data_IF_615954819246
#
_entry.id   IF_615954819246
#
_cell.length_a   1.000
_cell.length_b   1.000
_cell.length_c   1.000
_cell.angle_alpha   90.00
_cell.angle_beta   90.00
_cell.angle_gamma   90.00
#
_symmetry.space_group_name_H-M   'P 1'
#
loop_
_entity.id
_entity.type
_entity.pdbx_description
1 polymer ?
#
# COMPACT_ATOMS: atom_id res chain seq x y z
N UNK A 1 25.51 -40.84 -26.12
CA UNK A 1 24.21 -41.56 -26.60
C UNK A 1 24.04 -41.35 -27.87
N UNK A 2 24.14 -41.80 -28.84
CA UNK A 2 24.12 -43.13 -29.38
C UNK A 2 22.88 -43.56 -29.75
N UNK A 3 23.45 -43.99 -31.22
CA UNK A 3 24.18 -45.40 -31.83
C UNK A 3 23.33 -45.25 -33.68
N UNK A 4 23.91 -45.57 -34.32
CA UNK A 4 24.62 -46.70 -34.89
C UNK A 4 24.40 -46.59 -36.73
N UNK A 5 25.88 -47.11 -37.33
CA UNK A 5 26.85 -48.17 -36.93
C UNK A 5 27.42 -47.79 -38.51
N UNK A 6 29.03 -48.07 -38.24
CA UNK A 6 29.98 -49.04 -39.32
C UNK A 6 29.92 -49.10 -40.73
N UNK A 7 30.89 -49.10 -41.47
CA UNK A 7 32.33 -50.02 -41.30
C UNK A 7 32.12 -51.05 -42.07
N UNK A 8 32.83 -51.13 -42.95
CA UNK A 8 34.14 -51.39 -43.75
C UNK A 8 34.23 -52.56 -44.82
N UNK A 9 35.23 -51.64 -45.63
CA UNK A 9 36.49 -52.90 -46.29
C UNK A 9 36.10 -53.77 -47.42
N UNK A 10 36.59 -53.59 -48.79
CA UNK A 10 37.51 -54.96 -48.97
C UNK A 10 38.29 -54.06 -49.81
N UNK A 11 39.48 -54.54 -50.47
CA UNK A 11 40.45 -54.04 -51.37
C UNK A 11 41.32 -55.82 -51.97
N UNK A 12 41.13 -55.22 -53.37
CA UNK A 12 41.93 -55.99 -54.14
C UNK A 12 41.85 -57.60 -54.43
N UNK A 13 41.53 -57.99 -55.79
CA UNK A 13 42.97 -58.72 -56.77
C UNK A 13 42.30 -58.69 -57.98
N UNK A 14 43.50 -58.73 -58.79
CA UNK A 14 43.76 -58.77 -60.22
C UNK A 14 43.60 -60.13 -60.95
N UNK A 15 43.16 -59.84 -62.05
CA UNK A 15 43.57 -60.87 -63.80
C UNK A 15 42.86 -59.90 -65.26
N UNK A 16 43.68 -59.77 -65.88
CA UNK A 16 43.77 -59.69 -67.00
C UNK A 16 43.01 -59.77 -68.26
N UNK A 17 42.82 -59.65 -69.38
CA UNK A 17 43.43 -59.70 -70.53
C UNK A 17 42.46 -58.57 -71.18
N UNK A 18 43.59 -58.09 -72.00
CA UNK A 18 43.78 -58.34 -73.49
C UNK A 18 42.83 -58.34 -74.40
N UNK A 19 42.74 -57.48 -75.33
CA UNK A 19 43.36 -57.11 -76.77
C UNK A 19 42.77 -55.84 -77.69
N UNK A 20 43.65 -55.25 -77.91
CA UNK A 20 43.87 -54.24 -79.06
C UNK A 20 42.40 -53.54 -79.18
N UNK A 21 41.92 -52.32 -79.29
CA UNK A 21 41.85 -51.47 -80.72
C UNK A 21 41.70 -49.83 -80.39
N UNK A 22 42.62 -49.11 -81.11
CA UNK A 22 42.96 -48.01 -81.91
C UNK A 22 41.92 -47.17 -81.88
N UNK A 23 43.00 -46.23 -81.61
CA UNK A 23 42.86 -44.58 -82.42
C UNK A 23 41.39 -44.17 -81.68
N UNK A 24 41.58 -43.24 -80.45
CA UNK A 24 40.75 -41.70 -81.23
C UNK A 24 41.41 -40.81 -80.35
N UNK A 25 42.24 -40.06 -81.02
CA UNK A 25 42.50 -37.90 -80.40
C UNK A 25 41.11 -37.64 -80.65
N UNK A 26 40.51 -37.85 -79.03
CA UNK A 26 39.10 -37.23 -78.51
C UNK A 26 39.83 -35.21 -78.07
N UNK A 27 39.61 -34.32 -78.88
CA UNK A 27 40.11 -33.14 -79.17
C UNK A 27 39.44 -32.75 -77.29
N UNK A 28 40.28 -32.08 -76.88
CA UNK A 28 40.38 -31.53 -75.07
C UNK A 28 39.20 -30.35 -75.42
N UNK A 29 39.05 -29.34 -76.35
CA UNK A 29 37.55 -29.05 -76.84
C UNK A 29 36.53 -29.41 -76.24
N UNK A 30 36.29 -31.03 -77.74
CA UNK A 30 35.02 -31.02 -77.32
C UNK A 30 34.51 -31.61 -75.36
N UNK A 31 35.35 -32.01 -75.05
CA UNK A 31 35.63 -32.55 -73.53
C UNK A 31 35.57 -31.62 -72.41
N UNK A 32 35.74 -30.12 -72.80
CA UNK A 32 35.27 -28.80 -72.10
C UNK A 32 34.48 -28.73 -72.32
N UNK A 33 33.74 -28.61 -73.73
CA UNK A 33 32.30 -27.90 -74.19
C UNK A 33 31.01 -29.04 -72.98
N UNK A 34 31.52 -29.83 -73.13
CA UNK A 34 30.39 -31.10 -72.13
C UNK A 34 30.52 -31.12 -70.93
N UNK A 35 31.55 -30.20 -70.45
CA UNK A 35 31.92 -30.10 -69.11
C UNK A 35 31.21 -28.62 -68.92
N UNK A 36 31.29 -27.65 -69.69
CA UNK A 36 30.49 -26.76 -69.70
C UNK A 36 29.42 -26.34 -69.87
N UNK A 37 28.24 -27.35 -70.68
CA UNK A 37 27.36 -27.67 -71.13
C UNK A 37 26.83 -28.00 -69.54
N UNK A 38 27.21 -29.13 -68.90
CA UNK A 38 26.73 -29.78 -67.64
C UNK A 38 27.18 -28.68 -66.68
N UNK A 39 28.27 -27.94 -66.35
CA UNK A 39 27.41 -27.01 -65.22
C UNK A 39 26.87 -25.67 -65.65
N UNK A 40 26.70 -25.70 -67.02
CA UNK A 40 25.52 -24.59 -67.26
C UNK A 40 23.90 -24.97 -67.00
N UNK A 41 23.84 -26.18 -67.24
CA UNK A 41 22.69 -26.93 -66.81
C UNK A 41 22.72 -27.10 -65.51
N UNK A 42 23.48 -27.40 -64.79
CA UNK A 42 23.45 -27.45 -63.26
C UNK A 42 23.49 -25.78 -62.15
N UNK A 43 23.98 -24.89 -62.81
CA UNK A 43 23.95 -23.35 -62.74
C UNK A 43 22.43 -22.93 -63.14
N UNK A 44 21.72 -23.72 -64.07
CA UNK A 44 20.39 -23.10 -64.13
C UNK A 44 19.24 -24.15 -63.41
N UNK A 45 19.38 -25.24 -62.84
CA UNK A 45 18.93 -26.14 -61.96
C UNK A 45 18.93 -25.46 -60.49
N UNK A 46 20.24 -24.99 -60.07
CA UNK A 46 20.61 -24.28 -58.69
C UNK A 46 19.68 -22.84 -58.81
N UNK A 47 19.60 -21.75 -60.06
CA UNK A 47 18.84 -20.58 -60.25
C UNK A 47 17.47 -21.25 -60.08
N UNK A 48 16.90 -22.53 -59.88
CA UNK A 48 15.94 -22.24 -60.08
C UNK A 48 15.07 -22.77 -59.02
N UNK A 49 15.87 -23.48 -58.23
CA UNK A 49 15.35 -23.78 -56.87
C UNK A 49 15.94 -22.41 -55.85
N UNK A 50 17.20 -22.07 -56.33
CA UNK A 50 17.03 -20.65 -55.28
C UNK A 50 15.49 -19.95 -55.33
N UNK A 51 15.18 -19.55 -56.87
CA UNK A 51 14.14 -18.82 -57.12
C UNK A 51 12.65 -19.29 -56.55
N UNK A 52 12.68 -20.67 -56.79
CA UNK A 52 11.51 -21.37 -55.63
C UNK A 52 11.81 -21.07 -54.10
N UNK A 53 13.04 -21.21 -53.55
CA UNK A 53 13.10 -21.11 -52.13
C UNK A 53 12.41 -19.62 -52.16
N UNK A 54 13.07 -18.27 -52.54
CA UNK A 54 12.69 -16.76 -52.62
C UNK A 54 11.10 -16.47 -52.91
N UNK A 55 10.65 -17.37 -53.74
CA UNK A 55 9.37 -17.44 -53.91
C UNK A 55 8.69 -17.85 -52.53
N UNK A 56 9.08 -18.96 -52.10
CA UNK A 56 8.25 -19.72 -50.83
C UNK A 56 8.77 -18.28 -49.12
N UNK A 57 9.63 -17.93 -49.29
CA UNK A 57 9.91 -17.42 -48.28
C UNK A 57 9.42 -15.74 -48.46
N UNK A 58 8.95 -15.25 -49.73
CA UNK A 58 8.32 -13.99 -49.96
C UNK A 58 6.94 -14.35 -49.48
N UNK A 59 6.27 -15.30 -49.78
CA UNK A 59 5.19 -15.49 -49.35
C UNK A 59 4.83 -15.74 -47.71
N UNK A 60 5.55 -16.14 -47.03
CA UNK A 60 5.63 -16.64 -45.53
C UNK A 60 5.50 -15.12 -45.35
N UNK A 61 6.25 -14.14 -45.18
CA UNK A 61 7.19 -12.99 -44.91
C UNK A 61 5.44 -12.27 -45.12
N UNK A 62 4.75 -12.60 -45.84
CA UNK A 62 3.70 -11.42 -46.63
C UNK A 62 2.45 -11.99 -45.24
N UNK A 63 2.69 -13.65 -45.44
CA UNK A 63 1.59 -14.26 -43.98
C UNK A 63 1.88 -13.49 -42.67
N UNK A 64 3.03 -13.86 -42.51
CA UNK A 64 3.50 -13.19 -41.11
C UNK A 64 3.19 -11.45 -40.98
N UNK A 65 3.52 -10.89 -41.97
CA UNK A 65 3.11 -9.12 -42.04
C UNK A 65 1.39 -9.08 -41.72
N UNK A 66 0.53 -9.70 -42.26
CA UNK A 66 -0.62 -9.97 -42.49
C UNK A 66 -1.41 -10.75 -40.98
N UNK A 67 -0.29 -11.69 -40.50
CA UNK A 67 -0.32 -11.85 -38.97
C UNK A 67 -0.68 -10.69 -37.97
N UNK A 68 0.53 -10.24 -37.88
CA UNK A 68 1.12 -8.84 -37.43
C UNK A 68 0.06 -7.81 -36.89
N UNK A 69 -0.07 -7.73 -38.47
CA UNK A 69 -1.77 -6.50 -38.37
C UNK A 69 -2.72 -6.76 -38.09
N UNK A 70 -3.13 -8.34 -38.25
CA UNK A 70 -3.95 -8.82 -37.44
C UNK A 70 -4.35 -8.64 -36.22
N UNK A 71 -3.09 -8.88 -35.31
CA UNK A 71 -2.15 -9.19 -33.90
C UNK A 71 -2.66 -7.38 -32.81
N UNK A 72 -1.99 -6.48 -34.04
CA UNK A 72 -2.52 -5.33 -33.58
C UNK A 72 -3.81 -4.52 -33.74
N UNK A 73 -4.41 -4.89 -34.19
CA UNK A 73 -5.88 -4.65 -34.77
C UNK A 73 -6.62 -5.46 -33.60
N UNK A 74 -6.19 -6.46 -32.87
CA UNK A 74 -7.01 -6.76 -32.40
C UNK A 74 -6.17 -6.26 -30.58
N UNK A 75 -5.12 -6.17 -30.31
CA UNK A 75 -4.70 -5.85 -29.16
C UNK A 75 -4.99 -3.95 -28.87
N UNK A 76 -5.26 -3.45 -30.16
CA UNK A 76 -5.73 -2.30 -30.40
C UNK A 76 -7.46 -2.29 -30.16
N UNK A 77 -7.74 -2.86 -30.92
CA UNK A 77 -9.74 -3.35 -29.82
C UNK A 77 -9.39 -3.64 -28.47
N UNK A 78 -8.56 -4.40 -27.89
CA UNK A 78 -8.86 -5.36 -26.86
C UNK A 78 -8.55 -3.75 -25.72
N UNK A 79 -7.83 -3.42 -25.76
CA UNK A 79 -7.37 -1.88 -25.33
C UNK A 79 -8.28 -0.82 -25.19
N UNK A 80 -9.23 -0.48 -25.94
CA UNK A 80 -10.53 0.36 -26.20
C UNK A 80 -11.38 -0.73 -25.51
N UNK A 81 -11.50 -1.65 -25.31
CA UNK A 81 -12.77 -2.76 -24.90
C UNK A 81 -12.33 -2.63 -23.19
N UNK A 82 -11.16 -2.90 -22.90
CA UNK A 82 -10.84 -2.89 -21.54
C UNK A 82 -10.79 -1.44 -21.40
N UNK A 83 -10.48 -0.34 -21.78
CA UNK A 83 -10.43 1.28 -21.37
C UNK A 83 -12.32 1.59 -21.44
N UNK A 84 -12.98 1.06 -22.24
CA UNK A 84 -14.17 1.09 -21.90
C UNK A 84 -15.56 0.49 -21.02
N UNK A 85 -14.98 -1.22 -20.63
CA UNK A 85 -15.17 -1.58 -19.55
C UNK A 85 -14.87 -1.34 -18.05
N UNK A 86 -13.49 -0.73 -18.50
CA UNK A 86 -13.08 -0.07 -17.01
C UNK A 86 -14.05 1.56 -16.75
N UNK A 87 -13.84 2.19 -17.50
CA UNK A 87 -14.88 3.54 -17.70
C UNK A 87 -16.28 2.88 -17.28
N UNK A 88 -16.92 2.15 -17.83
CA UNK A 88 -18.51 1.80 -17.61
C UNK A 88 -19.08 1.25 -16.14
N UNK A 89 -17.66 -0.08 -15.81
CA UNK A 89 -18.33 -0.66 -14.81
C UNK A 89 -17.64 -0.03 -13.32
N UNK A 90 -17.04 1.05 -13.88
CA UNK A 90 -16.49 2.01 -12.43
C UNK A 90 -17.86 2.64 -11.68
N UNK A 91 -18.25 2.27 -10.95
CA UNK A 91 -19.42 2.31 -9.78
C UNK A 91 -18.74 3.97 -9.68
N UNK A 92 -20.14 4.90 -9.73
CA UNK A 92 -20.12 6.60 -9.32
C UNK A 92 -20.11 6.93 -7.54
N UNK A 93 -19.30 6.55 -7.13
CA UNK A 93 -18.53 6.55 -5.70
C UNK A 93 -17.66 7.84 -5.60
N UNK A 94 -19.00 8.73 -6.00
CA UNK A 94 -18.91 10.41 -5.27
C UNK A 94 -18.75 10.39 -3.40
N UNK A 95 -17.59 9.91 -3.44
CA UNK A 95 -17.32 9.73 -1.99
C UNK A 95 -17.37 11.23 -1.33
N UNK A 96 -17.96 11.96 -0.21
CA UNK A 96 -17.97 13.31 -0.34
C UNK A 96 -17.41 13.45 1.11
N UNK A 97 -16.79 14.48 1.60
CA UNK A 97 -16.00 14.94 2.65
C UNK A 97 -16.92 14.23 4.16
N UNK A 98 -17.89 14.87 3.82
CA UNK A 98 -19.03 14.35 4.99
C UNK A 98 -19.04 12.79 5.09
N UNK A 99 -18.97 12.26 4.29
CA UNK A 99 -19.55 10.74 3.79
C UNK A 99 -18.21 9.77 4.57
N UNK A 100 -16.88 10.42 4.49
CA UNK A 100 -15.81 10.00 5.01
C UNK A 100 -15.20 10.26 6.73
N UNK A 101 -15.95 11.84 6.97
CA UNK A 101 -16.43 11.91 8.20
C UNK A 101 -16.65 11.32 8.96
N UNK A 102 -18.31 10.99 9.22
CA UNK A 102 -19.48 9.58 9.12
C UNK A 102 -18.69 8.60 9.81
N UNK A 103 -18.14 8.10 8.43
CA UNK A 103 -17.44 6.33 8.67
C UNK A 103 -16.40 6.41 9.73
N UNK A 104 -15.39 7.82 9.61
CA UNK A 104 -14.53 8.01 10.63
C UNK A 104 -14.97 7.97 12.05
N UNK A 105 -15.98 8.57 12.24
CA UNK A 105 -16.67 8.87 13.55
C UNK A 105 -17.29 7.39 14.05
N UNK A 106 -17.94 6.65 13.11
CA UNK A 106 -18.21 5.50 13.44
C UNK A 106 -17.05 4.46 13.95
N UNK A 107 -16.05 4.83 12.83
CA UNK A 107 -15.45 3.89 13.39
C UNK A 107 -14.42 4.12 14.86
N UNK A 108 -13.91 5.67 15.37
CA UNK A 108 -14.29 5.58 16.22
C UNK A 108 -14.48 5.42 17.47
N UNK A 109 -15.57 5.41 17.67
CA UNK A 109 -16.46 5.31 18.59
C UNK A 109 -16.54 3.93 18.80
N UNK A 110 -16.85 2.82 17.70
CA UNK A 110 -16.62 1.05 17.72
C UNK A 110 -15.60 0.87 18.38
N UNK A 111 -14.08 1.57 18.03
CA UNK A 111 -12.93 1.18 18.82
C UNK A 111 -12.84 1.51 19.86
N UNK A 112 -13.55 2.83 20.26
CA UNK A 112 -13.55 3.16 21.49
C UNK A 112 -14.65 1.80 22.99
N UNK A 113 -15.49 1.57 22.18
CA UNK A 113 -16.76 0.78 23.07
C UNK A 113 -15.55 -0.66 23.01
N UNK A 114 -15.11 -0.83 22.00
CA UNK A 114 -14.45 -2.35 21.68
C UNK A 114 -13.90 -2.20 23.07
N UNK A 115 -12.71 -1.35 23.56
CA UNK A 115 -11.57 -1.07 24.10
C UNK A 115 -12.19 -0.76 25.82
N UNK A 116 -13.25 -0.13 25.85
CA UNK A 116 -13.78 0.14 27.29
C UNK A 116 -14.51 -1.54 28.00
N UNK A 117 -15.00 -2.28 27.27
CA UNK A 117 -15.14 -3.59 27.98
C UNK A 117 -13.61 -4.45 28.00
N UNK A 118 -12.93 -3.74 28.50
CA UNK A 118 -11.59 -5.03 28.53
C UNK A 118 -11.21 -4.08 29.74
N UNK A 119 -10.86 -5.42 31.01
CA UNK A 119 -10.58 -5.17 32.58
C UNK A 119 -9.64 -4.48 32.55
N UNK A 120 -9.23 -4.38 33.92
CA UNK A 120 -7.87 -3.27 34.38
C UNK A 120 -7.06 -4.19 34.52
N UNK A 121 -5.55 -3.42 34.09
CA UNK A 121 -4.31 -4.40 33.83
C UNK A 121 -3.96 -4.03 34.97
N UNK A 122 -2.86 -5.25 35.60
CA UNK A 122 -2.26 -5.24 36.73
C UNK A 122 -0.46 -4.81 35.99
N UNK A 123 -0.30 -3.31 37.00
CA UNK A 123 0.77 -3.16 36.62
C UNK A 123 0.91 -2.52 36.05
N UNK A 124 0.83 -1.61 34.83
CA UNK A 124 0.19 -1.22 33.28
C UNK A 124 1.53 -0.09 33.14
N UNK A 125 1.90 0.78 33.46
CA UNK A 125 2.59 1.35 33.53
C UNK A 125 4.25 0.57 33.29
N UNK A 126 4.38 -0.65 33.93
CA UNK A 126 5.67 -1.65 34.06
C UNK A 126 5.51 -1.89 32.60
N UNK A 127 4.54 -2.71 32.43
CA UNK A 127 4.12 -3.27 31.43
C UNK A 127 3.85 -3.22 29.69
N UNK A 128 3.57 -2.01 29.97
CA UNK A 128 3.41 -1.05 28.47
C UNK A 128 4.51 -1.10 27.68
N UNK A 129 5.88 -0.71 28.31
CA UNK A 129 6.91 -0.95 27.82
C UNK A 129 7.65 -2.09 27.00
N UNK A 130 7.30 -2.48 28.13
CA UNK A 130 8.12 -3.94 27.65
C UNK A 130 7.00 -4.50 26.37
N UNK A 131 5.55 -4.71 26.19
CA UNK A 131 4.50 -4.83 25.32
C UNK A 131 5.25 -4.45 24.24
N UNK A 132 5.46 -2.83 23.99
CA UNK A 132 5.91 -2.45 22.90
C UNK A 132 6.86 -3.22 22.23
N UNK A 133 7.81 -2.80 22.75
CA UNK A 133 8.88 -3.70 22.86
C UNK A 133 9.08 -5.15 21.85
N UNK A 134 8.66 -5.99 22.81
CA UNK A 134 7.87 -7.41 22.35
C UNK A 134 7.56 -7.44 20.95
N UNK A 135 6.25 -6.57 21.04
CA UNK A 135 5.88 -6.58 19.62
C UNK A 135 6.50 -5.66 18.54
N UNK A 136 7.62 -5.64 18.69
CA UNK A 136 8.69 -4.45 17.63
C UNK A 136 7.50 -3.23 17.22
N UNK A 137 7.10 -3.02 17.76
CA UNK A 137 6.11 -1.61 17.42
C UNK A 137 6.70 -0.20 17.76
N UNK A 138 6.68 0.59 16.85
CA UNK A 138 7.51 1.79 16.58
C UNK A 138 7.34 2.64 18.01
N UNK A 139 8.08 2.93 18.88
CA UNK A 139 7.90 4.19 20.04
C UNK A 139 7.98 5.48 19.63
N UNK A 140 8.05 5.53 18.04
CA UNK A 140 8.10 6.84 17.25
C UNK A 140 6.67 6.96 16.97
N UNK A 141 5.91 5.63 16.44
CA UNK A 141 4.13 6.41 16.59
C UNK A 141 3.65 6.81 18.04
N UNK A 142 4.54 6.61 19.16
CA UNK A 142 4.05 7.02 20.60
C UNK A 142 4.41 7.81 20.93
N UNK A 143 4.09 9.16 20.99
CA UNK A 143 4.70 9.94 21.69
C UNK A 143 3.84 10.49 22.85
N UNK A 144 4.70 9.57 24.00
CA UNK A 144 4.37 10.07 24.98
C UNK A 144 5.23 11.28 26.08
N UNK A 145 4.75 12.15 26.78
CA UNK A 145 5.65 12.90 27.61
C UNK A 145 7.08 11.85 28.52
N UNK A 146 7.82 11.15 28.40
CA UNK A 146 8.48 10.60 29.20
C UNK A 146 8.80 11.21 30.67
N UNK A 147 9.14 12.87 30.49
CA UNK A 147 9.30 13.20 32.00
C UNK A 147 8.48 13.54 32.93
N UNK A 148 7.00 13.18 32.43
CA UNK A 148 5.70 13.25 33.31
C UNK A 148 5.66 12.59 34.84
N UNK A 149 5.82 11.53 34.71
CA UNK A 149 5.53 10.62 36.02
C UNK A 149 3.92 10.36 35.87
N UNK A 150 3.17 10.40 34.85
CA UNK A 150 1.98 10.50 34.66
C UNK A 150 1.33 9.12 35.13
N UNK A 151 0.68 8.96 36.38
CA UNK A 151 0.00 7.97 36.10
C UNK A 151 -0.80 7.23 34.72
N UNK A 152 -0.21 6.60 34.15
CA UNK A 152 -1.06 5.85 32.77
C UNK A 152 -2.33 4.80 33.37
N UNK A 153 -2.42 4.42 34.28
CA UNK A 153 -3.20 3.58 34.91
C UNK A 153 -4.92 4.26 34.71
N UNK A 154 -5.16 5.37 34.94
CA UNK A 154 -6.17 6.40 34.76
C UNK A 154 -6.65 6.61 33.21
N UNK A 155 -5.22 6.58 32.70
CA UNK A 155 -5.78 6.36 30.84
C UNK A 155 -5.18 5.23 30.54
N UNK A 156 -5.36 4.05 31.18
CA UNK A 156 -5.06 3.30 30.27
C UNK A 156 -6.02 2.40 28.84
N UNK A 157 -7.03 3.04 28.95
CA UNK A 157 -8.61 2.87 28.02
C UNK A 157 -7.61 3.69 26.67
N UNK A 158 -7.16 4.90 26.76
CA UNK A 158 -7.36 5.72 26.06
C UNK A 158 -6.00 5.47 25.28
N UNK A 159 -4.47 4.79 26.07
CA UNK A 159 -3.32 4.33 25.56
C UNK A 159 -3.55 3.61 25.08
N UNK A 160 -4.27 2.31 25.22
CA UNK A 160 -4.02 1.07 24.53
C UNK A 160 -5.45 1.23 23.46
N UNK A 161 -6.07 2.14 22.97
CA UNK A 161 -7.26 2.61 22.04
C UNK A 161 -6.22 3.25 20.77
N UNK A 162 -5.34 4.58 21.33
CA UNK A 162 -4.27 5.00 20.41
C UNK A 162 -3.32 4.01 20.03
N UNK A 163 -3.01 3.04 21.15
CA UNK A 163 -1.91 2.30 20.33
C UNK A 163 -2.74 1.15 18.94
N UNK A 164 -3.70 0.87 19.40
CA UNK A 164 -4.82 0.08 18.58
C UNK A 164 -5.19 0.59 17.26
N UNK A 165 -5.51 1.94 17.55
CA UNK A 165 -5.95 2.57 16.21
C UNK A 165 -4.72 2.72 15.72
N UNK A 166 -3.40 3.62 16.22
CA UNK A 166 -1.68 3.28 15.56
C UNK A 166 -1.77 1.99 14.82
N UNK A 167 -1.72 1.11 15.33
CA UNK A 167 -1.38 0.04 14.99
C UNK A 167 -2.33 -0.71 13.27
N UNK A 168 -3.82 -0.61 13.47
CA UNK A 168 -4.41 -0.52 12.56
C UNK A 168 -4.08 0.63 11.69
N UNK A 169 -3.94 1.89 11.98
CA UNK A 169 -3.83 2.98 10.65
C UNK A 169 -2.27 2.45 9.43
N UNK A 170 -1.21 2.22 10.79
CA UNK A 170 -0.05 1.61 9.53
C UNK A 170 -0.78 1.08 8.79
N UNK A 171 -0.92 -0.52 9.05
CA UNK A 171 -1.05 -1.95 8.35
C UNK A 171 -2.48 -1.67 7.47
N UNK A 172 -3.15 -0.86 7.53
CA UNK A 172 -4.71 -0.73 6.69
C UNK A 172 -4.97 0.56 6.45
N UNK A 173 -4.75 1.32 6.70
CA UNK A 173 -5.20 3.46 6.49
C UNK A 173 -4.19 3.44 5.46
N UNK A 174 -2.82 3.80 5.88
CA UNK A 174 -1.52 3.79 5.41
C UNK A 174 -1.03 2.55 4.00
N UNK A 175 -1.12 1.53 4.20
CA UNK A 175 -0.43 0.19 3.88
C UNK A 175 -1.81 0.23 2.66
N UNK A 176 -2.95 0.27 2.66
CA UNK A 176 -4.16 0.00 1.31
C UNK A 176 -3.73 1.53 0.43
N UNK A 177 -3.61 2.26 1.02
CA UNK A 177 -3.71 4.00 0.03
C UNK A 177 -2.55 3.74 -0.66
N UNK A 178 -1.58 2.63 -0.22
CA UNK A 178 -0.16 3.05 -1.03
C UNK A 178 -0.47 1.86 -2.45
N UNK A 179 -0.83 1.58 -3.84
CA UNK A 179 -0.13 1.12 -4.76
C UNK A 179 1.42 2.00 -5.02
N UNK A 180 2.32 1.47 -4.31
CA UNK A 180 3.74 1.98 -4.10
C UNK A 180 4.23 2.57 -5.55
N UNK A 181 3.89 3.54 -5.65
CA UNK A 181 4.85 4.01 -7.22
C UNK A 181 6.28 4.03 -7.21
N UNK A 182 6.78 3.08 -8.37
CA UNK A 182 8.43 3.13 -8.74
C UNK A 182 9.18 3.91 -8.04
N UNK A 183 9.71 3.71 -7.31
CA UNK A 183 10.53 5.10 -6.29
C UNK A 183 11.63 6.23 -7.47
N UNK A 184 11.55 5.50 -8.69
CA UNK A 184 12.10 6.52 -9.88
C UNK A 184 11.37 7.96 -10.06
N UNK A 185 10.09 7.89 -9.90
CA UNK A 185 9.02 8.95 -10.66
C UNK A 185 9.18 10.04 -9.43
N UNK A 186 9.45 9.70 -8.15
CA UNK A 186 9.27 10.86 -7.22
C UNK A 186 10.19 12.14 -7.55
N UNK A 187 10.87 12.02 -8.39
CA UNK A 187 11.51 13.45 -9.03
C UNK A 187 10.91 14.03 -9.99
N UNK A 188 10.88 12.95 -11.01
CA UNK A 188 10.41 13.45 -12.33
C UNK A 188 8.36 14.19 -11.81
N UNK A 189 7.95 13.93 -10.63
CA UNK A 189 6.44 14.31 -9.75
C UNK A 189 6.51 15.72 -10.45
N UNK A 190 7.58 16.99 -10.05
CA UNK A 190 7.18 18.20 -10.32
C UNK A 190 6.40 18.60 -11.57
N UNK A 191 6.69 18.11 -12.76
CA UNK A 191 6.36 17.97 -13.81
C UNK A 191 5.02 17.39 -13.95
N UNK A 192 4.59 16.15 -13.21
CA UNK A 192 3.27 15.85 -13.75
C UNK A 192 2.19 16.45 -12.98
N UNK A 193 0.97 16.14 -13.86
CA UNK A 193 -0.54 16.70 -13.67
C UNK A 193 -0.28 16.02 -12.36
N UNK A 194 -0.70 16.53 -11.17
CA UNK A 194 -0.85 15.28 -9.96
C UNK A 194 -2.63 15.10 -9.79
N UNK A 195 -3.60 15.85 -10.78
CA UNK A 195 -4.74 15.31 -10.86
C UNK A 195 -4.78 14.12 -11.72
N UNK A 196 -3.89 14.20 -12.80
CA UNK A 196 -4.49 13.25 -13.50
C UNK A 196 -3.44 11.72 -12.62
N UNK A 197 -2.63 12.21 -11.79
CA UNK A 197 -2.33 10.38 -11.66
C UNK A 197 -2.75 10.41 -10.58
N UNK A 198 -3.42 11.21 -9.58
CA UNK A 198 -4.25 9.96 -8.85
C UNK A 198 -5.53 10.07 -9.41
N UNK A 199 -6.31 10.65 -10.21
CA UNK A 199 -7.25 10.00 -11.05
C UNK A 199 -6.86 8.91 -11.40
N UNK A 200 -5.90 8.27 -12.44
CA UNK A 200 -5.24 7.27 -12.98
C UNK A 200 -4.95 5.90 -11.34
N UNK A 201 -4.48 6.81 -10.15
CA UNK A 201 -4.50 5.80 -9.25
C UNK A 201 -5.68 5.21 -8.63
N UNK A 202 -6.75 6.09 -8.62
CA UNK A 202 -8.21 6.28 -8.30
C UNK A 202 -9.08 5.07 -8.97
N UNK A 203 -8.64 5.01 -10.32
CA UNK A 203 -9.21 4.13 -11.13
C UNK A 203 -8.82 2.73 -11.14
N UNK A 204 -7.13 2.31 -11.01
CA UNK A 204 -6.69 1.72 -10.84
C UNK A 204 -6.85 0.70 -9.34
N UNK A 205 -7.15 1.38 -8.80
CA UNK A 205 -7.22 0.67 -7.22
C UNK A 205 -8.66 0.45 -7.58
N UNK A 206 -9.98 1.02 -7.71
CA UNK A 206 -11.17 1.12 -8.20
C UNK A 206 -11.65 -0.36 -9.20
N UNK A 207 -10.85 -0.46 -10.00
CA UNK A 207 -10.79 -1.94 -10.98
C UNK A 207 -10.15 -3.12 -9.87
N UNK A 208 -9.16 -2.95 -9.30
CA UNK A 208 -8.50 -4.16 -8.75
C UNK A 208 -9.47 -4.45 -7.20
N UNK A 209 -9.90 -3.44 -7.18
CA UNK A 209 -10.89 -3.80 -5.81
C UNK A 209 -12.05 -4.80 -5.90
N UNK A 210 -12.26 -4.51 -7.38
CA UNK A 210 -13.83 -5.30 -7.52
C UNK A 210 -13.54 -6.71 -7.86
N UNK A 211 -11.99 -6.94 -7.53
CA UNK A 211 -11.61 -8.96 -8.01
C UNK A 211 -11.53 -9.33 -6.76
N UNK A 212 -12.41 -10.71 -6.37
CA UNK A 212 -12.46 -11.82 -5.82
C UNK A 212 -10.97 -11.75 -5.00
N UNK A 213 -9.89 -11.89 -5.64
CA UNK A 213 -8.28 -11.72 -5.23
C UNK A 213 -8.33 -10.33 -3.85
N UNK A 214 -8.81 -9.40 -4.43
CA UNK A 214 -8.76 -7.83 -3.26
C UNK A 214 -9.32 -8.22 -2.31
N UNK A 215 -10.55 -8.94 -2.29
CA UNK A 215 -11.45 -9.25 -0.87
C UNK A 215 -10.98 -10.20 -0.12
N UNK A 216 -10.67 -11.42 -0.58
CA UNK A 216 -9.61 -12.02 -0.05
C UNK A 216 -8.67 -11.97 0.58
N UNK A 217 -7.98 -10.65 0.10
CA UNK A 217 -6.51 -10.44 0.99
C UNK A 217 -6.95 -9.31 1.80
N UNK A 218 -8.21 -8.94 1.54
CA UNK A 218 -8.38 -8.01 2.82
C UNK A 218 -8.87 -8.36 3.79
N UNK A 219 -9.64 -9.94 3.84
CA UNK A 219 -10.40 -10.79 4.99
C UNK A 219 -8.96 -10.69 5.57
N UNK A 220 -7.73 -11.53 4.69
CA UNK A 220 -6.43 -11.84 5.54
C UNK A 220 -5.97 -11.51 6.17
N UNK A 221 -5.79 -10.21 5.45
CA UNK A 221 -5.14 -9.07 6.84
C UNK A 221 -5.83 -8.37 7.70
N UNK A 222 -7.14 -8.38 8.04
CA UNK A 222 -8.06 -8.10 8.59
C UNK A 222 -7.98 -9.52 10.16
N UNK A 223 -7.91 -10.54 9.67
CA UNK A 223 -7.85 -11.55 10.26
C UNK A 223 -6.23 -11.47 10.83
N UNK A 224 -5.65 -11.38 10.10
CA UNK A 224 -3.70 -11.25 10.42
C UNK A 224 -3.72 -10.28 11.42
N UNK A 225 -4.05 -9.18 11.35
CA UNK A 225 -4.12 -7.70 12.20
C UNK A 225 -4.88 -8.15 14.02
N UNK A 226 -6.01 -8.64 13.73
CA UNK A 226 -6.55 -9.22 14.78
C UNK A 226 -6.10 -10.07 15.90
N UNK A 227 -5.43 -10.98 15.07
CA UNK A 227 -4.08 -12.05 16.14
C UNK A 227 -2.99 -11.29 16.28
N UNK A 228 -2.46 -10.21 15.43
CA UNK A 228 -1.07 -9.27 16.18
C UNK A 228 -1.42 -8.51 16.97
N UNK A 229 -3.00 -7.66 17.40
CA UNK A 229 -3.72 -7.19 18.63
C UNK A 229 -3.50 -8.44 19.44
N UNK A 230 -4.25 -9.02 19.43
CA UNK A 230 -4.72 -10.20 20.46
C UNK A 230 -3.22 -10.65 21.08
N UNK A 231 -1.78 -10.93 20.19
CA UNK A 231 -0.50 -10.77 20.40
C UNK A 231 -0.18 -10.08 21.51
N UNK A 232 -0.35 -8.47 21.12
CA UNK A 232 -0.27 -7.41 21.94
C UNK A 232 -0.62 -7.55 22.90
N UNK A 233 -1.88 -7.18 23.30
CA UNK A 233 -3.16 -7.50 24.28
C UNK A 233 -2.43 -8.63 25.22
N UNK A 234 -2.18 -9.73 24.88
CA UNK A 234 -1.48 -10.90 25.39
C UNK A 234 -0.10 -10.80 26.17
N UNK A 235 0.30 -9.65 26.43
CA UNK A 235 1.41 -9.38 26.91
C UNK A 235 1.08 -9.18 28.09
N UNK A 236 -0.44 -9.09 28.50
CA UNK A 236 -0.62 -7.92 30.11
C UNK A 236 -1.46 -9.08 30.93
N UNK A 237 -1.06 -8.93 31.97
CA UNK A 237 -1.95 -9.39 32.87
C UNK A 237 -3.26 -8.62 33.22
N UNK A 238 -4.44 -9.13 33.01
CA UNK A 238 -5.42 -8.23 33.09
C UNK A 238 -6.05 -8.99 34.16
N UNK A 239 -6.90 -8.05 35.38
CA UNK A 239 -7.65 -8.44 36.89
C UNK A 239 -8.24 -9.40 36.67
N UNK A 240 -9.22 -9.34 35.64
CA UNK A 240 -10.59 -9.99 35.60
C UNK A 240 -10.54 -10.72 34.18
N UNK A 241 -11.14 -12.32 34.29
CA UNK A 241 -11.29 -13.25 32.77
C UNK A 241 -12.39 -12.41 32.40
N UNK A 242 -12.37 -12.79 30.68
CA UNK A 242 -13.18 -11.96 30.30
C UNK A 242 -12.85 -12.83 28.88
N UNK A 243 -14.08 -12.59 27.82
CA UNK A 243 -13.99 -13.79 26.48
C UNK A 243 -13.23 -13.52 25.26
N UNK A 244 -12.36 -13.40 25.69
CA UNK A 244 -11.29 -12.69 24.33
C UNK A 244 -11.91 -13.14 22.94
N UNK A 245 -12.34 -14.52 22.62
CA UNK A 245 -13.00 -14.95 21.47
C UNK A 245 -13.72 -13.87 20.83
N UNK A 246 -14.69 -13.47 22.05
CA UNK A 246 -16.10 -12.59 21.59
C UNK A 246 -15.35 -11.34 21.04
N UNK A 247 -14.20 -10.74 22.20
CA UNK A 247 -13.80 -9.61 21.49
C UNK A 247 -13.05 -9.37 20.34
N UNK A 248 -12.18 -10.40 20.18
CA UNK A 248 -11.65 -10.44 18.99
C UNK A 248 -12.41 -10.82 17.88
N UNK A 249 -13.50 -11.40 18.44
CA UNK A 249 -14.61 -11.51 16.84
C UNK A 249 -15.30 -10.53 16.72
N UNK A 250 -15.47 -9.44 17.85
CA UNK A 250 -16.00 -8.53 17.19
C UNK A 250 -15.38 -7.33 16.92
N UNK A 251 -14.03 -7.80 17.05
CA UNK A 251 -13.00 -6.79 16.56
C UNK A 251 -13.06 -7.29 14.48
N UNK A 252 -12.74 -8.21 14.43
CA UNK A 252 -12.14 -9.07 13.21
C UNK A 252 -13.54 -9.04 12.49
N UNK A 253 -15.24 -9.18 12.66
CA UNK A 253 -16.43 -8.91 12.38
C UNK A 253 -16.87 -7.63 12.32
N UNK A 254 -16.76 -6.75 13.00
CA UNK A 254 -17.38 -5.47 12.54
C UNK A 254 -16.38 -4.40 12.91
N UNK A 255 -15.13 -4.47 13.43
CA UNK A 255 -14.99 -3.33 13.37
C UNK A 255 -13.50 -3.10 12.50
N UNK A 256 -12.87 -4.03 12.05
CA UNK A 256 -11.72 -4.29 10.91
C UNK A 256 -12.36 -4.01 9.75
N UNK A 257 -13.73 -4.79 9.19
CA UNK A 257 -13.87 -4.48 7.74
C UNK A 257 -14.72 -2.90 7.17
N UNK A 258 -15.03 -2.42 8.60
CA UNK A 258 -15.64 -1.06 8.58
C UNK A 258 -14.03 -0.19 8.47
N UNK A 259 -13.16 -0.19 8.77
CA UNK A 259 -11.76 0.44 8.96
C UNK A 259 -11.38 -0.17 7.16
N UNK A 260 -11.36 -1.14 6.77
CA UNK A 260 -10.75 -1.72 5.86
C UNK A 260 -11.77 -0.82 4.53
N UNK A 261 -12.79 -0.69 4.74
CA UNK A 261 -13.80 -0.29 3.92
C UNK A 261 -13.91 1.32 3.65
N UNK A 262 -13.76 2.09 4.70
CA UNK A 262 -12.89 3.35 4.82
C UNK A 262 -11.35 3.79 4.03
N UNK A 263 -10.52 2.29 4.20
CA UNK A 263 -9.12 2.82 3.48
C UNK A 263 -9.10 3.17 2.46
N UNK A 264 -10.38 1.68 2.37
CA UNK A 264 -10.73 1.96 0.05
C UNK A 264 -11.23 2.87 -0.16
N UNK A 265 -12.34 3.39 0.26
CA UNK A 265 -12.97 4.87 0.14
C UNK A 265 -11.99 5.96 0.16
N UNK A 266 -10.97 5.72 0.93
CA UNK A 266 -9.69 6.60 0.43
C UNK A 266 -9.40 7.02 -0.14
N UNK A 267 -8.86 5.92 -0.74
CA UNK A 267 -7.86 5.35 -2.00
C UNK A 267 -8.85 5.08 -3.27
N UNK A 268 -9.64 4.52 -3.53
CA UNK A 268 -10.34 5.02 -4.51
C UNK A 268 -10.83 6.64 -4.66
N UNK A 269 -10.48 7.55 -3.97
CA UNK A 269 -11.10 8.58 -4.30
C UNK A 269 -9.90 9.62 -5.18
N UNK A 270 -10.34 10.19 -6.07
CA UNK A 270 -9.42 11.01 -6.86
C UNK A 270 -8.77 12.32 -5.92
N UNK A 271 -9.11 12.60 -5.03
CA UNK A 271 -9.02 13.33 -3.80
C UNK A 271 -7.65 13.08 -2.65
N UNK A 272 -6.59 13.64 -2.38
CA UNK A 272 -5.34 12.70 -1.22
C UNK A 272 -6.12 13.45 -0.09
N UNK A 273 -6.08 12.69 1.13
CA UNK A 273 -6.45 12.54 2.67
C UNK A 273 -5.46 12.10 2.83
N UNK A 274 -4.95 12.76 4.07
CA UNK A 274 -3.52 12.85 5.31
C UNK A 274 -4.33 12.87 6.37
N UNK A 275 -3.29 12.24 7.20
CA UNK A 275 -3.55 12.16 9.07
C UNK A 275 -2.16 12.78 9.77
N UNK A 276 -2.82 13.96 10.13
CA UNK A 276 -1.57 15.04 11.12
C UNK A 276 -2.13 15.14 12.15
N UNK A 277 -0.45 15.25 12.60
CA UNK A 277 -0.52 15.40 14.18
C UNK A 277 -0.80 16.98 14.30
N UNK A 278 -0.99 18.02 14.76
CA UNK A 278 -1.27 19.06 14.55
C UNK A 278 0.29 19.67 15.75
N UNK A 279 1.29 20.20 14.71
CA UNK A 279 2.31 19.99 14.57
C UNK A 279 3.65 20.52 15.97
N UNK A 280 4.35 19.98 15.12
CA UNK A 280 5.82 19.92 16.11
C UNK A 280 6.44 20.11 17.83
N UNK A 281 4.94 19.36 18.50
CA UNK A 281 4.88 19.42 19.62
C UNK A 281 6.12 18.90 20.13
N UNK A 282 7.10 19.44 20.82
CA UNK A 282 8.19 18.75 21.63
C UNK A 282 7.85 18.28 22.82
N UNK A 283 7.60 16.97 22.67
CA UNK A 283 7.14 16.12 23.99
C UNK A 283 8.26 15.60 24.26
N UNK A 284 9.28 16.72 24.69
CA UNK A 284 10.24 16.18 25.73
C UNK A 284 9.96 17.38 27.13
N UNK A 285 9.23 17.86 26.53
CA UNK A 285 8.05 18.79 27.93
C UNK A 285 7.19 18.82 28.32
N UNK A 286 6.22 19.23 29.27
CA UNK A 286 4.80 19.02 29.24
C UNK A 286 4.59 20.02 28.11
N UNK A 287 3.49 19.77 27.46
CA UNK A 287 2.65 20.21 26.86
C UNK A 287 1.72 21.05 27.60
N UNK A 288 1.48 22.34 27.69
CA UNK A 288 0.16 22.84 28.38
C UNK A 288 -0.66 23.38 27.71
N UNK A 289 -1.61 22.58 28.04
CA UNK A 289 -3.16 22.91 26.90
C UNK A 289 -3.97 24.01 27.58
N UNK A 290 -4.28 25.01 26.95
CA UNK A 290 -4.98 26.62 26.86
C UNK A 290 -6.40 26.70 26.32
N UNK A 291 -7.01 27.20 26.93
CA UNK A 291 -8.44 27.36 26.79
C UNK A 291 -8.67 27.74 25.26
N UNK A 292 -7.82 28.32 24.76
CA UNK A 292 -7.25 28.26 23.24
C UNK A 292 -7.82 27.30 22.57
N UNK A 293 -7.29 26.42 22.99
CA UNK A 293 -7.17 24.90 22.34
C UNK A 293 -7.94 24.29 22.31
N UNK A 294 -9.29 24.43 22.96
CA UNK A 294 -10.70 23.65 23.13
C UNK A 294 -11.34 24.15 21.73
N UNK A 295 -11.28 24.77 21.14
CA UNK A 295 -11.91 25.17 19.88
C UNK A 295 -10.92 24.38 18.64
N UNK A 296 -10.10 24.09 18.76
CA UNK A 296 -9.45 23.34 17.57
C UNK A 296 -9.42 22.02 17.71
N UNK A 297 -9.49 21.67 19.11
CA UNK A 297 -9.64 19.64 19.15
C UNK A 297 -10.66 19.49 19.75
N UNK A 298 -10.76 18.11 19.85
CA UNK A 298 -12.04 17.37 20.58
C UNK A 298 -11.48 17.33 21.78
N UNK A 299 -10.92 17.97 22.90
CA UNK A 299 -10.44 17.25 24.31
C UNK A 299 -11.23 16.26 24.74
N UNK A 300 -10.54 15.50 25.46
CA UNK A 300 -11.07 14.30 26.62
C UNK A 300 -10.06 14.92 28.01
N UNK A 301 -10.66 14.44 29.41
CA UNK A 301 -9.92 14.49 30.05
C UNK A 301 -10.28 13.36 30.98
N UNK A 302 -8.51 12.85 31.21
CA UNK A 302 -7.99 11.49 31.37
C UNK A 302 -9.11 10.72 32.61
N UNK A 303 -9.06 11.17 33.67
CA UNK A 303 -9.35 11.26 35.02
C UNK A 303 -11.07 10.88 34.91
N UNK A 304 -11.87 11.96 34.38
CA UNK A 304 -12.99 11.78 34.22
C UNK A 304 -13.78 10.76 32.94
N UNK A 305 -12.65 11.07 32.39
CA UNK A 305 -13.15 10.03 30.37
C UNK A 305 -13.87 11.03 29.59
N UNK A 306 -13.98 12.07 30.29
CA UNK A 306 -15.48 12.94 29.50
C UNK A 306 -14.81 14.03 28.37
N UNK A 307 -15.73 13.96 26.89
CA UNK A 307 -15.20 15.46 26.37
C UNK A 307 -15.52 16.61 27.06
N UNK A 308 -14.43 17.26 27.07
CA UNK A 308 -14.78 19.15 27.57
C UNK A 308 -15.49 19.97 26.44
N UNK A 309 -16.67 20.43 27.06
CA UNK A 309 -17.35 21.11 26.45
C UNK A 309 -16.54 22.45 26.27
N UNK A 310 -16.40 23.47 25.39
CA UNK A 310 -15.79 24.70 25.72
C UNK A 310 -16.99 25.60 26.00
N UNK A 311 -18.12 25.13 25.94
CA UNK A 311 -18.92 26.10 26.30
C UNK A 311 -19.42 26.02 27.67
N UNK A 312 -18.94 25.23 28.45
CA UNK A 312 -19.36 24.94 30.11
C UNK A 312 -18.72 26.30 31.03
N UNK A 313 -19.99 26.41 31.56
CA UNK A 313 -19.69 27.81 32.64
C UNK A 313 -18.51 28.05 33.25
N UNK A 314 -17.79 26.53 33.35
CA UNK A 314 -16.35 27.09 33.97
C UNK A 314 -15.52 27.44 33.25
N UNK A 315 -15.37 27.23 31.37
CA UNK A 315 -14.59 27.46 30.79
C UNK A 315 -14.31 28.43 30.05
N UNK A 316 -16.37 29.42 30.26
CA UNK A 316 -16.35 30.16 29.70
C UNK A 316 -16.09 31.81 29.85
N UNK A 317 -15.62 32.04 31.39
CA UNK A 317 -15.01 32.51 32.35
C UNK A 317 -13.61 32.75 32.25
N UNK A 318 -13.36 31.68 32.01
CA UNK A 318 -11.87 31.55 31.56
C UNK A 318 -10.52 32.58 30.20
N UNK A 319 -9.67 32.87 30.80
CA UNK A 319 -8.99 33.73 29.77
C UNK A 319 -8.41 32.76 28.45
N UNK A 320 -8.08 33.30 27.24
CA UNK A 320 -7.73 32.02 26.12
C UNK A 320 -6.62 31.52 26.15
N UNK A 321 -5.47 32.12 27.61
CA UNK A 321 -4.35 32.04 27.49
C UNK A 321 -4.18 30.80 28.75
N UNK A 322 -5.56 30.72 29.26
CA UNK A 322 -5.61 30.14 30.74
C UNK A 322 -5.19 28.46 30.91
N UNK A 323 -3.97 28.29 31.15
CA UNK A 323 -3.83 26.94 31.41
C UNK A 323 -5.18 25.96 31.82
N UNK A 324 -5.40 25.03 31.02
CA UNK A 324 -6.26 23.91 31.56
C UNK A 324 -6.30 22.82 31.59
N UNK A 325 -4.88 21.92 31.51
CA UNK A 325 -4.43 20.87 31.72
C UNK A 325 -2.94 20.26 30.91
N UNK A 326 -2.90 19.68 30.83
CA UNK A 326 -1.21 18.97 29.90
C UNK A 326 -1.72 18.01 29.14
N UNK A 327 -0.93 17.97 27.77
CA UNK A 327 -1.90 16.77 27.18
C UNK A 327 -0.96 15.83 27.30
N UNK A 328 -1.36 14.20 27.78
CA UNK A 328 -0.95 13.04 27.38
C UNK A 328 -0.40 12.48 26.63
N UNK A 329 -1.74 12.29 25.84
CA UNK A 329 -1.70 11.50 24.62
C UNK A 329 -2.68 12.06 23.08
N UNK A 330 -2.63 11.85 22.26
CA UNK A 330 -3.63 12.09 20.30
C UNK A 330 -4.18 11.03 20.89
N UNK A 331 -5.25 10.68 20.80
CA UNK A 331 -5.92 9.86 20.87
C UNK A 331 -6.66 9.30 19.37
N UNK A 332 -6.64 10.01 18.54
CA UNK A 332 -6.99 10.15 17.04
C UNK A 332 -6.20 11.44 16.85
N UNK A 333 -5.77 11.18 15.51
CA UNK A 333 -4.68 12.03 14.69
C UNK A 333 -5.75 13.02 14.25
N UNK A 334 -5.80 14.41 13.65
CA UNK A 334 -6.82 15.28 12.54
C UNK A 334 -6.57 14.46 10.98
N UNK A 335 -7.84 14.66 10.44
CA UNK A 335 -8.01 14.16 9.26
C UNK A 335 -8.06 15.01 8.21
N UNK A 336 -7.48 15.49 7.27
CA UNK A 336 -7.29 16.24 6.25
C UNK A 336 -7.47 16.00 4.74
N UNK A 337 -8.28 16.60 4.19
CA UNK A 337 -7.43 16.73 2.85
C UNK A 337 -7.35 17.77 1.92
N UNK A 338 -6.11 17.47 1.43
CA UNK A 338 -4.82 18.60 0.52
C UNK A 338 -5.82 18.89 -0.16
N UNK A 339 -5.56 20.45 -0.39
CA UNK A 339 -6.10 20.88 -1.76
C UNK A 339 -5.03 21.62 -2.62
N UNK A 340 -4.87 20.91 -3.86
CA UNK A 340 -3.58 21.24 -4.79
C UNK A 340 -3.56 22.62 -5.15
N UNK A 341 -2.43 23.26 -4.79
CA UNK A 341 -2.31 24.59 -4.94
C UNK A 341 -2.70 25.76 -3.87
N UNK A 342 -3.36 25.33 -2.74
CA UNK A 342 -3.78 26.37 -1.32
C UNK A 342 -2.63 25.90 -0.79
N UNK A 343 -2.48 27.01 0.19
CA UNK A 343 -1.62 26.85 1.29
C UNK A 343 -2.63 26.02 2.68
N UNK A 344 -3.85 26.13 2.40
CA UNK A 344 -4.46 25.68 3.46
C UNK A 344 -5.23 24.20 3.07
N UNK A 345 -5.14 23.24 3.75
CA UNK A 345 -6.10 21.82 3.52
C UNK A 345 -6.93 21.84 4.45
N UNK A 346 -8.74 21.46 4.06
CA UNK A 346 -9.46 21.26 4.65
C UNK A 346 -9.24 20.17 5.50
N UNK A 347 -9.55 20.36 7.23
CA UNK A 347 -9.85 19.78 7.90
C UNK A 347 -11.29 18.90 7.89
N UNK A 348 -11.38 17.63 7.79
CA UNK A 348 -12.07 16.98 7.66
C UNK A 348 -12.62 16.64 9.13
N UNK A 349 -12.00 15.86 9.85
CA UNK A 349 -11.64 15.65 11.47
C UNK A 349 -11.15 16.39 12.61
N UNK A 350 -10.96 16.51 13.28
CA UNK A 350 -10.69 17.18 14.38
C UNK A 350 -10.03 16.15 15.13
N UNK A 351 -8.65 16.07 15.36
CA UNK A 351 -7.65 15.53 16.21
C UNK A 351 -8.38 15.09 17.96
N UNK A 352 -8.44 14.04 18.27
CA UNK A 352 -9.20 14.09 19.74
C UNK A 352 -7.78 14.10 20.52
N UNK A 353 -7.31 14.63 21.22
CA UNK A 353 -6.56 14.84 22.68
C UNK A 353 -6.77 14.46 23.67
N UNK A 354 -6.24 13.75 24.55
CA UNK A 354 -6.44 13.17 26.09
C UNK A 354 -5.63 14.62 27.02
N UNK A 355 -5.81 15.17 27.88
CA UNK A 355 -5.33 15.70 28.54
C UNK A 355 -5.62 15.18 29.80
N UNK A 356 -4.80 15.38 31.04
CA UNK A 356 -4.81 15.83 32.50
C UNK A 356 -5.13 17.17 32.50
N UNK A 357 -5.94 17.26 33.21
CA UNK A 357 -7.10 18.76 34.10
C UNK A 357 -6.06 18.83 35.10
N UNK A 358 -5.91 20.38 34.61
CA UNK A 358 -4.98 20.91 35.53
C UNK A 358 -5.18 21.15 37.37
N UNK A 359 -6.50 20.82 37.70
CA UNK A 359 -6.74 20.22 38.83
C UNK A 359 -6.62 18.92 39.77
N UNK A 360 -6.26 17.75 39.01
CA UNK A 360 -6.12 16.94 38.80
C UNK A 360 -4.25 16.33 38.83
N UNK A 361 -3.58 17.69 38.57
CA UNK A 361 -2.02 17.72 38.52
C UNK A 361 -1.23 17.52 40.14
N UNK A 362 -0.43 16.81 39.79
CA UNK A 362 0.73 16.53 40.91
C UNK A 362 0.63 17.95 41.08
N UNK A 363 1.18 18.10 42.38
CA UNK A 363 1.77 19.49 43.22
C UNK A 363 3.29 19.92 42.05
N UNK A 364 4.08 19.34 41.72
CA UNK A 364 5.24 19.15 41.22
C UNK A 364 5.01 19.60 39.59
N UNK A 365 3.97 18.97 38.88
CA UNK A 365 3.61 19.17 37.95
C UNK A 365 2.63 20.77 37.43
N UNK A 366 2.13 20.72 38.34
CA UNK A 366 1.26 22.14 38.17
C UNK A 366 2.52 23.33 38.35
N UNK A 367 3.56 23.74 39.68
CA UNK A 367 3.98 24.08 39.70
C UNK A 367 5.44 24.13 38.53
N UNK A 368 5.83 23.69 37.43
CA UNK A 368 6.23 23.41 35.97
C UNK A 368 5.49 23.93 35.30
N UNK A 369 4.12 23.74 35.21
CA UNK A 369 3.13 24.87 34.53
C UNK A 369 2.61 25.63 34.20
N UNK A 370 2.71 26.30 35.52
CA UNK A 370 2.94 27.37 36.18
C UNK A 370 3.99 28.68 35.46
N UNK A 371 5.31 27.88 36.19
CA UNK A 371 6.24 28.53 35.59
C UNK A 371 6.40 28.39 34.23
N UNK A 372 6.17 27.84 33.65
CA UNK A 372 5.89 28.13 32.07
C UNK A 372 5.27 28.74 31.60
N UNK A 373 3.46 29.26 31.68
CA UNK A 373 2.90 30.00 31.57
C UNK A 373 3.36 31.34 32.14
N UNK A 374 4.39 31.93 32.95
CA UNK A 374 4.98 32.98 33.41
C UNK A 374 6.13 33.74 32.41
N UNK A 375 6.30 32.86 31.69
CA UNK A 375 7.64 32.99 30.61
C UNK A 375 6.87 33.35 29.29
N UNK A 376 5.90 32.97 28.79
CA UNK A 376 5.35 33.44 27.97
C UNK A 376 4.24 35.06 28.18
#
# INVERSE_FOLDING_TARGET
>A
MDENSISTTKGFDVSTTSSRDSNQNKCPAQSALKRLERHAAGIYEEVDSVSRSISQQAYRIEQMEQQLENAHQRIQKLEVELQTRIFRSMPDYQVSDASISEDFLVIRDSLCEWMEGFPDIRSFTETLDNAIHRRGIDKNMFTFPRELQLEFDHAQTEILTMISFGIIREHVLESLVGVPLPTEYRRLLIFIDIENINLWRSDTVRAYATTQAYKDKIVQHCSGLAGYLRGFFGCFSFEEPFDWDQKLRRLEKQILPQIAALALKLSCSPERYYWEWYPDLDWTQPIVFHKRNLSNFITMDAHTHHTLNPQTARFANMQDNAPIGVVLLILYPALFRLVPGSQNDILIQKAVVVIQGYESLPSNLKAKVDSLTTKE
#
